data_IF_214031971217
#
_entry.id   IF_214031971217
#
_cell.length_a   1.000
_cell.length_b   1.000
_cell.length_c   1.000
_cell.angle_alpha   90.00
_cell.angle_beta   90.00
_cell.angle_gamma   90.00
#
_symmetry.space_group_name_H-M   'P 1'
#
loop_
_entity.id
_entity.type
_entity.pdbx_description
1 polymer ?
#
# COMPACT_ATOMS: atom_id res chain seq x y z
N UNK A 1 36.73 -15.04 31.20
CA UNK A 1 37.50 -13.77 30.45
C UNK A 1 35.74 -13.23 29.52
N UNK A 2 35.34 -13.78 28.64
CA UNK A 2 34.76 -12.94 27.28
C UNK A 2 33.44 -12.55 27.86
N UNK A 3 32.65 -12.86 29.24
CA UNK A 3 31.46 -12.43 30.29
C UNK A 3 31.41 -11.29 30.35
N UNK A 4 33.23 -10.68 31.03
CA UNK A 4 33.42 -9.81 31.18
C UNK A 4 33.53 -8.95 30.33
N UNK A 5 33.88 -8.98 29.41
CA UNK A 5 34.14 -7.99 27.89
C UNK A 5 32.91 -7.40 27.35
N UNK A 6 32.12 -8.55 27.28
CA UNK A 6 31.14 -8.15 26.85
C UNK A 6 29.97 -7.50 28.09
N UNK A 7 30.17 -7.49 28.80
CA UNK A 7 29.57 -6.33 30.07
C UNK A 7 30.08 -5.35 29.68
N UNK A 8 31.41 -5.05 29.55
CA UNK A 8 32.08 -3.97 29.53
C UNK A 8 31.50 -2.66 28.17
N UNK A 9 31.59 -3.98 26.90
CA UNK A 9 31.17 -2.98 25.76
C UNK A 9 29.52 -2.93 25.53
N UNK A 10 28.85 -3.84 26.14
CA UNK A 10 27.55 -2.65 26.93
C UNK A 10 27.18 -1.65 27.75
N UNK A 11 28.11 -1.50 28.48
CA UNK A 11 28.41 -0.36 29.53
C UNK A 11 28.89 0.77 28.33
N UNK A 12 29.57 0.68 27.73
CA UNK A 12 30.21 1.79 27.00
C UNK A 12 28.77 2.45 25.92
N UNK A 13 28.40 1.45 25.61
CA UNK A 13 27.55 1.73 24.37
C UNK A 13 26.09 2.00 24.96
N UNK A 14 25.68 1.29 26.30
CA UNK A 14 24.32 1.66 27.05
C UNK A 14 24.44 3.02 27.83
N UNK A 15 25.85 3.25 28.50
CA UNK A 15 25.86 4.44 29.28
C UNK A 15 26.07 5.38 28.45
N UNK A 16 26.07 5.82 27.47
CA UNK A 16 25.56 7.25 26.34
C UNK A 16 24.66 7.45 25.51
N UNK A 17 23.62 8.00 25.97
CA UNK A 17 22.14 8.31 25.29
C UNK A 17 22.70 8.04 23.33
N UNK A 18 23.65 8.87 23.11
CA UNK A 18 23.96 8.79 21.60
C UNK A 18 23.98 7.42 21.04
N UNK A 19 24.94 7.07 21.96
CA UNK A 19 25.81 5.72 21.25
C UNK A 19 24.89 4.65 21.05
N UNK A 20 23.57 5.11 22.12
CA UNK A 20 22.45 4.01 22.54
C UNK A 20 21.36 4.46 21.42
N UNK A 21 21.22 5.20 21.11
CA UNK A 21 20.41 5.67 20.17
C UNK A 21 20.75 5.65 18.44
N UNK A 22 22.21 4.99 18.46
CA UNK A 22 22.62 4.77 16.90
C UNK A 22 22.52 3.66 16.96
N UNK A 23 23.65 2.26 18.11
CA UNK A 23 22.99 1.26 18.12
C UNK A 23 21.30 1.14 18.31
N UNK A 24 20.56 1.53 18.82
CA UNK A 24 18.93 1.16 18.58
C UNK A 24 18.29 1.21 17.10
N UNK A 25 19.04 2.05 16.41
CA UNK A 25 18.65 2.79 15.12
C UNK A 25 19.38 1.50 13.80
N UNK A 26 20.49 1.42 13.94
CA UNK A 26 21.67 0.97 12.84
C UNK A 26 21.95 -0.69 13.59
N UNK A 27 22.09 -1.15 14.67
CA UNK A 27 22.59 -2.05 15.53
C UNK A 27 24.00 -2.28 15.27
N UNK A 28 24.76 -3.05 15.91
CA UNK A 28 26.21 -2.85 16.44
C UNK A 28 27.22 -3.13 15.26
N UNK A 29 26.95 -2.95 14.48
CA UNK A 29 27.55 -3.05 13.14
C UNK A 29 27.89 -1.32 12.98
N UNK A 30 26.94 -0.58 13.26
CA UNK A 30 27.16 0.88 13.20
C UNK A 30 28.30 1.43 14.23
N UNK A 31 28.58 0.59 15.50
CA UNK A 31 29.48 0.91 16.07
C UNK A 31 30.71 0.39 15.52
N UNK A 32 31.25 -0.13 14.81
CA UNK A 32 32.25 -0.80 14.76
C UNK A 32 32.69 0.08 13.34
N UNK A 33 31.93 0.72 12.58
CA UNK A 33 32.34 0.99 11.38
C UNK A 33 32.57 3.04 11.34
N UNK A 34 32.71 3.56 12.65
CA UNK A 34 33.31 4.59 12.85
C UNK A 34 34.76 4.97 14.19
N UNK A 35 35.53 4.94 13.77
CA UNK A 35 36.67 5.26 14.65
C UNK A 35 36.34 6.15 15.71
N UNK A 36 35.57 5.13 17.19
CA UNK A 36 35.91 6.18 18.39
C UNK A 36 36.18 4.86 19.17
N UNK A 37 37.50 4.68 19.57
CA UNK A 37 38.08 3.81 20.15
C UNK A 37 39.90 3.62 20.55
N UNK A 38 40.31 4.81 20.32
CA UNK A 38 41.78 4.48 21.22
C UNK A 38 42.59 5.52 20.61
N UNK A 39 42.38 6.63 21.41
CA UNK A 39 43.94 7.08 21.37
C UNK A 39 43.61 8.72 22.23
N UNK A 40 44.34 8.22 23.72
CA UNK A 40 45.19 9.21 24.60
C UNK A 40 45.49 10.57 23.40
N UNK A 41 44.82 11.91 24.15
CA UNK A 41 45.61 13.31 24.29
C UNK A 41 44.68 14.27 23.82
N UNK A 42 44.60 15.14 24.56
CA UNK A 42 44.62 16.50 23.84
C UNK A 42 43.31 17.33 24.28
N UNK A 43 43.49 17.82 25.15
CA UNK A 43 42.40 19.55 24.88
C UNK A 43 42.35 20.44 23.78
N UNK A 44 40.83 20.52 22.88
CA UNK A 44 40.80 21.13 22.06
C UNK A 44 39.71 20.85 20.87
N UNK A 45 38.74 21.62 20.91
CA UNK A 45 38.64 21.82 19.47
C UNK A 45 36.93 21.21 18.93
N UNK A 46 35.91 22.29 19.70
CA UNK A 46 34.49 21.65 18.93
C UNK A 46 34.24 22.46 17.29
N UNK A 47 35.18 22.00 16.55
CA UNK A 47 34.80 22.79 15.23
C UNK A 47 34.94 21.48 14.05
N UNK A 48 35.30 20.29 14.97
CA UNK A 48 35.21 19.07 14.04
C UNK A 48 33.79 18.22 13.40
N UNK A 49 32.76 19.22 13.90
CA UNK A 49 31.64 18.62 13.96
C UNK A 49 30.81 19.16 12.37
N UNK A 50 31.18 20.07 12.24
CA UNK A 50 31.07 20.59 10.85
C UNK A 50 31.74 19.54 9.62
N UNK A 51 32.77 19.13 10.15
CA UNK A 51 33.34 18.48 8.86
C UNK A 51 32.77 16.90 8.98
N UNK A 52 32.52 16.04 9.95
CA UNK A 52 31.85 15.19 10.09
C UNK A 52 30.07 15.07 9.16
N UNK A 53 29.39 16.09 9.69
CA UNK A 53 28.71 16.23 8.66
C UNK A 53 28.67 16.93 7.46
N UNK A 54 29.80 17.59 7.28
CA UNK A 54 29.97 18.09 5.67
C UNK A 54 30.97 16.74 5.10
N UNK A 55 31.58 15.45 5.26
CA UNK A 55 31.54 14.49 4.84
C UNK A 55 30.12 13.37 4.46
N UNK A 56 29.40 13.56 5.60
CA UNK A 56 28.48 12.64 6.06
C UNK A 56 27.80 13.09 4.76
N UNK A 57 27.58 14.51 5.05
CA UNK A 57 26.00 15.03 3.90
C UNK A 57 26.78 15.69 2.75
N UNK A 58 28.30 15.70 2.12
CA UNK A 58 28.55 16.18 1.10
C UNK A 58 29.18 15.09 0.13
N UNK A 59 29.87 14.13 0.26
CA UNK A 59 30.00 13.23 -0.49
C UNK A 59 29.08 11.81 -0.97
N UNK A 60 27.77 12.32 -0.26
CA UNK A 60 26.78 11.09 -0.78
C UNK A 60 25.63 11.68 -1.66
N UNK A 61 26.31 12.76 -2.54
CA UNK A 61 25.93 14.05 -3.84
C UNK A 61 26.71 13.91 -4.73
N UNK A 62 27.47 12.73 -4.83
CA UNK A 62 28.77 11.93 -6.03
C UNK A 62 27.18 11.50 -7.07
N UNK A 63 27.47 12.37 -8.33
CA UNK A 63 26.72 11.94 -9.54
C UNK A 63 25.89 10.40 -9.24
N UNK A 64 24.81 11.04 -8.80
CA UNK A 64 23.03 10.48 -8.87
C UNK A 64 22.84 10.69 -10.38
N UNK A 65 23.12 9.97 -11.31
CA UNK A 65 22.99 10.00 -12.45
C UNK A 65 21.90 10.08 -12.75
N UNK A 66 21.18 11.57 -13.05
CA UNK A 66 19.58 12.08 -13.63
C UNK A 66 19.14 10.39 -14.19
N UNK A 67 19.07 9.63 -13.42
CA UNK A 67 17.57 9.09 -13.93
C UNK A 67 17.16 9.85 -13.81
N UNK A 68 15.99 10.78 -14.78
CA UNK A 68 15.08 11.07 -15.17
C UNK A 68 13.93 9.57 -14.49
N UNK A 69 13.75 10.10 -13.12
CA UNK A 69 12.76 8.66 -12.69
C UNK A 69 11.14 8.92 -13.84
N UNK A 70 12.10 7.84 -15.15
CA UNK A 70 10.69 7.65 -16.13
C UNK A 70 9.44 7.81 -15.10
N UNK A 71 8.92 8.94 -15.86
CA UNK A 71 7.45 9.32 -15.30
C UNK A 71 6.59 8.25 -16.24
N UNK A 72 6.78 7.14 -16.17
CA UNK A 72 5.56 5.57 -16.26
C UNK A 72 5.51 5.79 -15.27
N UNK A 73 4.73 6.62 -14.05
CA UNK A 73 3.53 6.05 -13.38
C UNK A 73 2.33 6.24 -14.07
N UNK A 74 1.83 5.45 -13.96
CA UNK A 74 0.36 5.04 -14.72
C UNK A 74 -0.41 5.27 -13.80
N UNK A 75 -1.39 6.68 -14.37
CA UNK A 75 -2.60 7.04 -13.76
C UNK A 75 -3.21 6.32 -12.88
N UNK A 76 -3.50 5.01 -13.33
CA UNK A 76 -4.30 4.33 -13.04
C UNK A 76 -3.50 2.81 -12.47
N UNK A 77 -3.92 1.92 -11.48
CA UNK A 77 -3.17 0.70 -11.22
C UNK A 77 -3.42 -0.42 -12.44
N UNK A 78 -2.87 -1.41 -12.52
CA UNK A 78 -3.44 -2.19 -13.64
C UNK A 78 -4.47 -3.15 -12.75
N UNK A 79 -4.11 -3.72 -11.35
CA UNK A 79 -5.13 -4.25 -10.83
C UNK A 79 -6.05 -3.56 -10.09
N UNK A 80 -7.49 -3.81 -10.06
CA UNK A 80 -8.04 -3.43 -8.73
C UNK A 80 -9.25 -4.37 -8.02
N UNK A 81 -9.83 -3.87 -7.41
CA UNK A 81 -10.59 -5.10 -6.34
C UNK A 81 -12.01 -4.10 -6.15
N UNK A 82 -12.98 -6.05 -6.31
CA UNK A 82 -14.35 -5.35 -6.17
C UNK A 82 -14.78 -6.22 -5.17
N UNK A 83 -15.96 -5.34 -4.39
CA UNK A 83 -16.34 -5.96 -3.13
C UNK A 83 -17.55 -6.94 -3.79
N UNK A 84 -17.78 -8.09 -3.31
CA UNK A 84 -18.66 -8.93 -3.99
C UNK A 84 -19.59 -9.64 -2.57
N UNK A 85 -20.66 -9.05 -2.53
CA UNK A 85 -21.31 -9.28 -1.15
C UNK A 85 -22.08 -10.38 -1.21
N UNK A 86 -22.42 -11.30 -0.87
CA UNK A 86 -23.24 -13.06 -1.07
C UNK A 86 -23.63 -13.25 0.55
N UNK A 87 -25.18 -13.99 -0.09
CA UNK A 87 -25.55 -13.99 1.50
C UNK A 87 -24.39 -15.56 2.12
N UNK A 88 -25.28 -15.88 3.30
CA UNK A 88 -24.34 -16.76 4.39
C UNK A 88 -24.66 -18.26 3.45
N UNK A 89 -25.93 -18.76 3.36
CA UNK A 89 -26.16 -19.42 2.71
C UNK A 89 -25.26 -20.27 0.87
N UNK A 90 -25.19 -18.92 0.17
CA UNK A 90 -24.59 -18.38 -1.24
C UNK A 90 -22.54 -18.63 -0.69
N UNK A 91 -22.61 -18.62 0.56
CA UNK A 91 -20.83 -18.92 1.10
C UNK A 91 -20.35 -19.91 1.35
N UNK A 92 -21.89 -20.71 2.04
CA UNK A 92 -21.57 -22.38 2.73
C UNK A 92 -21.65 -22.82 1.06
N UNK A 93 -22.59 -22.81 0.27
CA UNK A 93 -22.88 -23.40 -0.64
C UNK A 93 -22.17 -23.52 -2.25
N UNK A 94 -21.69 -22.19 -2.07
CA UNK A 94 -20.93 -21.72 -3.20
C UNK A 94 -22.23 -21.44 -4.18
N UNK A 95 -21.57 -20.67 -5.20
CA UNK A 95 -22.94 -20.33 -6.29
C UNK A 95 -21.51 -19.59 -7.67
N UNK A 96 -22.85 -19.30 -8.73
CA UNK A 96 -22.51 -18.87 -10.27
C UNK A 96 -22.93 -17.61 -9.85
N UNK A 97 -21.95 -16.46 -10.11
CA UNK A 97 -22.48 -15.00 -9.96
C UNK A 97 -22.03 -15.04 -11.22
N UNK A 98 -23.08 -13.63 -12.15
CA UNK A 98 -22.28 -12.79 -12.90
C UNK A 98 -22.18 -11.39 -11.90
N UNK A 99 -21.02 -10.92 -12.09
CA UNK A 99 -20.39 -9.25 -11.64
C UNK A 99 -20.54 -8.46 -13.09
N UNK A 100 -21.22 -7.45 -12.93
CA UNK A 100 -21.01 -6.22 -13.52
C UNK A 100 -19.97 -5.26 -13.35
N UNK A 101 -19.02 -4.83 -13.78
CA UNK A 101 -17.96 -3.96 -13.08
C UNK A 101 -17.32 -2.88 -14.08
N UNK A 102 -17.03 -1.79 -13.88
CA UNK A 102 -16.61 -0.75 -14.60
C UNK A 102 -14.93 -0.86 -14.10
N UNK A 103 -14.05 -0.72 -15.57
CA UNK A 103 -12.61 -0.69 -15.46
C UNK A 103 -12.41 0.67 -16.42
N UNK A 104 -11.20 0.95 -15.80
CA UNK A 104 -10.29 1.85 -16.37
C UNK A 104 -9.70 1.89 -17.60
N UNK A 105 -9.94 2.47 -18.80
CA UNK A 105 -8.74 2.50 -20.42
C UNK A 105 -8.51 3.41 -20.39
N UNK A 106 -7.12 3.71 -20.64
CA UNK A 106 -6.30 4.59 -20.82
C UNK A 106 -6.90 4.91 -22.55
N UNK A 107 -6.61 6.40 -21.81
CA UNK A 107 -7.26 6.99 -23.16
C UNK A 107 -6.28 7.13 -24.47
N UNK A 108 -6.75 6.56 -25.85
CA UNK A 108 -6.02 5.82 -26.74
C UNK A 108 -5.59 7.57 -27.16
N UNK A 109 -6.46 8.90 -27.16
CA UNK A 109 -6.46 10.33 -28.10
C UNK A 109 -5.18 11.22 -27.34
N UNK A 110 -4.19 10.63 -25.90
CA UNK A 110 -3.66 11.31 -25.47
C UNK A 110 -2.66 10.55 -24.80
N UNK A 111 -2.92 8.98 -25.10
CA UNK A 111 -1.95 7.96 -24.35
C UNK A 111 -1.54 8.42 -23.05
N UNK A 112 -2.64 8.62 -22.08
CA UNK A 112 -3.39 8.53 -20.89
C UNK A 112 -2.31 9.48 -20.23
N UNK A 113 -1.38 10.83 -20.49
CA UNK A 113 -1.37 11.95 -20.35
C UNK A 113 -2.03 12.50 -19.96
N UNK A 114 -3.54 12.51 -20.46
CA UNK A 114 -4.44 13.77 -20.05
C UNK A 114 -4.47 15.33 -20.75
N UNK A 115 -3.51 15.26 -21.70
CA UNK A 115 -2.98 16.47 -22.50
C UNK A 115 -3.79 16.28 -23.99
N UNK A 116 -4.26 17.69 -24.74
CA UNK A 116 -4.61 17.73 -25.78
C UNK A 116 -3.57 17.15 -26.52
N UNK A 117 -4.32 16.17 -27.94
CA UNK A 117 -2.99 15.37 -28.52
C UNK A 117 -2.00 14.91 -27.98
N UNK A 118 -2.28 14.57 -26.40
CA UNK A 118 -1.02 13.90 -25.68
C UNK A 118 0.27 14.85 -25.51
N UNK A 119 0.22 15.98 -25.99
CA UNK A 119 1.46 17.11 -25.69
C UNK A 119 1.44 17.52 -24.38
N UNK A 120 2.68 17.32 -23.68
CA UNK A 120 2.79 18.15 -22.50
C UNK A 120 4.32 18.89 -22.83
N UNK A 121 3.83 20.22 -21.70
CA UNK A 121 4.47 21.43 -22.47
C UNK A 121 5.57 21.16 -20.68
N UNK A 122 6.79 21.82 -20.70
CA UNK A 122 7.81 21.73 -19.35
C UNK A 122 7.21 22.71 -18.46
N UNK A 123 6.55 22.41 -17.38
CA UNK A 123 6.02 23.01 -15.81
C UNK A 123 6.95 24.45 -15.91
N UNK A 124 6.25 25.41 -16.04
CA UNK A 124 6.65 26.80 -16.55
C UNK A 124 7.37 27.23 -14.87
N UNK A 125 6.66 26.51 -13.97
CA UNK A 125 6.65 26.96 -12.10
C UNK A 125 8.02 25.97 -11.54
N UNK A 126 8.54 24.90 -11.59
CA UNK A 126 9.38 24.20 -11.38
C UNK A 126 10.76 24.41 -12.63
N UNK A 127 10.33 24.97 -13.85
CA UNK A 127 11.33 24.72 -15.16
C UNK A 127 11.90 22.81 -15.37
N UNK A 128 10.89 22.39 -15.01
CA UNK A 128 11.34 20.64 -15.83
C UNK A 128 11.86 19.66 -14.20
N UNK A 129 12.21 20.68 -12.96
CA UNK A 129 12.48 20.29 -11.74
C UNK A 129 11.39 18.96 -11.23
N UNK A 130 10.90 19.43 -11.28
CA UNK A 130 9.23 18.75 -10.79
C UNK A 130 9.29 19.27 -9.17
N UNK A 131 10.06 19.84 -8.95
CA UNK A 131 10.41 20.57 -7.16
C UNK A 131 10.26 22.03 -7.22
N UNK A 132 9.64 22.71 -6.31
CA UNK A 132 9.69 23.84 -6.18
C UNK A 132 10.67 23.96 -4.49
N UNK A 133 11.78 25.21 -4.59
CA UNK A 133 11.97 25.79 -3.48
C UNK A 133 10.83 26.78 -2.40
N UNK A 134 10.42 26.55 -1.33
CA UNK A 134 9.68 27.28 -0.35
C UNK A 134 10.63 27.58 0.60
N UNK A 135 10.61 28.78 0.86
CA UNK A 135 11.54 29.63 2.08
C UNK A 135 10.90 29.97 2.98
N UNK A 136 10.88 29.43 4.14
CA UNK A 136 10.55 29.29 5.68
C UNK A 136 11.75 29.90 6.54
N UNK A 137 11.76 31.12 6.56
CA UNK A 137 12.70 32.10 7.59
C UNK A 137 13.93 31.43 6.98
N UNK A 138 15.18 31.61 7.43
CA UNK A 138 16.54 30.93 6.89
C UNK A 138 16.45 29.94 6.14
N UNK A 139 15.89 28.81 5.83
CA UNK A 139 16.06 27.89 5.57
C UNK A 139 15.36 27.77 4.40
N UNK A 140 15.41 26.67 3.43
CA UNK A 140 14.92 26.90 2.04
C UNK A 140 14.78 25.29 2.01
N UNK A 141 13.06 24.97 1.66
CA UNK A 141 12.59 23.32 1.88
C UNK A 141 12.27 23.10 0.31
N UNK A 142 12.59 22.00 -0.03
CA UNK A 142 12.52 21.41 -1.80
C UNK A 142 10.54 20.53 -1.19
N UNK A 143 10.01 21.38 -1.91
CA UNK A 143 8.56 20.55 -1.98
C UNK A 143 7.87 20.25 -3.11
N UNK A 144 7.65 19.05 -3.30
CA UNK A 144 6.95 18.74 -4.62
C UNK A 144 5.86 20.08 -5.60
N UNK A 145 6.05 20.73 -6.57
CA UNK A 145 5.43 21.21 -7.58
C UNK A 145 4.10 21.16 -7.66
N UNK A 146 3.52 21.57 -6.89
CA UNK A 146 1.81 21.84 -7.29
C UNK A 146 1.03 21.97 -8.35
N UNK A 147 2.02 22.25 -9.63
CA UNK A 147 1.44 22.57 -10.89
C UNK A 147 1.53 21.08 -11.61
N UNK A 148 2.33 20.69 -11.71
CA UNK A 148 2.67 19.55 -12.06
C UNK A 148 2.67 18.17 -11.34
N UNK A 149 2.73 18.34 -10.26
CA UNK A 149 2.98 17.38 -8.87
C UNK A 149 3.83 16.38 -8.98
N UNK A 150 5.22 16.71 -9.46
CA UNK A 150 6.55 15.93 -9.57
C UNK A 150 6.84 15.78 -10.79
N UNK A 151 5.95 15.59 -11.60
CA UNK A 151 6.31 15.01 -13.27
C UNK A 151 7.15 16.15 -13.75
N UNK A 152 7.06 17.56 -13.85
CA UNK A 152 8.05 18.61 -14.01
C UNK A 152 7.84 19.12 -15.42
N UNK A 153 6.31 18.27 -16.14
CA UNK A 153 5.59 18.55 -17.16
C UNK A 153 4.19 18.73 -17.04
N UNK A 154 3.37 19.38 -17.99
CA UNK A 154 2.19 19.92 -17.32
C UNK A 154 1.37 20.06 -18.83
N UNK A 155 0.03 19.53 -18.84
CA UNK A 155 -0.49 19.82 -19.79
C UNK A 155 -1.21 21.43 -20.40
N UNK A 156 -0.36 21.91 -21.51
CA UNK A 156 -1.34 23.05 -22.16
C UNK A 156 -3.14 23.27 -22.06
N UNK A 157 -3.25 21.91 -22.35
CA UNK A 157 -4.56 22.22 -22.80
C UNK A 157 -5.29 20.91 -22.30
N UNK A 158 -6.19 20.84 -21.74
CA UNK A 158 -6.91 19.27 -21.51
C UNK A 158 -7.32 18.62 -22.64
N UNK A 159 -6.97 17.02 -22.44
CA UNK A 159 -7.93 16.49 -23.43
C UNK A 159 -9.17 16.36 -23.71
N UNK A 160 -9.74 16.38 -24.66
CA UNK A 160 -11.34 16.82 -24.66
C UNK A 160 -11.91 15.55 -24.39
N UNK A 161 -11.70 14.51 -25.08
CA UNK A 161 -12.09 12.72 -24.80
C UNK A 161 -12.10 12.12 -23.03
N UNK A 162 -10.66 12.16 -22.70
CA UNK A 162 -10.77 11.86 -20.75
C UNK A 162 -11.15 13.40 -20.00
N UNK A 163 -11.34 14.65 -20.39
CA UNK A 163 -11.39 15.77 -19.87
C UNK A 163 -10.16 16.10 -18.86
N UNK A 164 -8.67 15.64 -19.06
CA UNK A 164 -7.90 15.56 -18.42
C UNK A 164 -7.56 14.60 -17.06
N UNK A 165 -8.32 13.70 -17.56
CA UNK A 165 -8.21 12.55 -16.61
C UNK A 165 -7.14 11.69 -16.96
N UNK A 166 -7.08 11.15 -18.13
CA UNK A 166 -5.93 9.72 -18.98
C UNK A 166 -6.33 8.38 -19.03
N UNK A 167 -7.90 8.83 -18.77
CA UNK A 167 -8.42 7.27 -18.70
C UNK A 167 -10.00 7.49 -18.80
N UNK A 168 -10.63 6.26 -19.97
CA UNK A 168 -11.97 6.80 -19.90
C UNK A 168 -12.62 5.43 -19.24
N UNK A 169 -13.91 5.43 -18.49
CA UNK A 169 -14.35 4.21 -18.03
C UNK A 169 -14.97 3.52 -19.12
N UNK A 170 -15.20 2.45 -18.66
CA UNK A 170 -15.70 1.25 -19.68
C UNK A 170 -16.54 -0.03 -18.63
N UNK A 171 -17.44 -0.88 -19.39
CA UNK A 171 -18.52 -1.52 -19.07
C UNK A 171 -18.11 -3.27 -18.91
N UNK A 172 -18.08 -4.14 -18.30
CA UNK A 172 -17.59 -5.50 -18.69
C UNK A 172 -18.58 -6.39 -17.96
N UNK A 173 -18.87 -7.49 -18.17
CA UNK A 173 -19.46 -8.74 -17.23
C UNK A 173 -18.59 -9.94 -17.30
N UNK A 174 -18.38 -10.36 -16.14
CA UNK A 174 -17.69 -12.10 -16.04
C UNK A 174 -18.40 -12.73 -15.13
N UNK A 175 -18.81 -14.20 -15.44
CA UNK A 175 -19.31 -14.88 -14.80
C UNK A 175 -18.44 -15.63 -13.84
N UNK A 176 -18.70 -15.80 -12.40
CA UNK A 176 -17.86 -16.09 -11.83
C UNK A 176 -18.41 -17.49 -10.84
N UNK A 177 -17.59 -18.60 -10.78
CA UNK A 177 -17.69 -20.12 -9.74
C UNK A 177 -17.31 -19.68 -8.65
N UNK A 178 -18.22 -19.64 -7.86
CA UNK A 178 -17.62 -18.91 -6.24
C UNK A 178 -17.48 -20.53 -5.49
N UNK A 179 -16.33 -21.27 -5.21
CA UNK A 179 -16.66 -22.30 -4.32
C UNK A 179 -17.12 -22.26 -3.06
N UNK A 180 -17.33 -23.73 -2.69
CA UNK A 180 -17.84 -23.55 -1.40
C UNK A 180 -16.95 -23.63 -0.32
N UNK A 181 -18.03 -22.95 1.13
CA UNK A 181 -17.21 -22.89 2.00
C UNK A 181 -15.92 -21.18 2.21
N UNK A 182 -16.94 -20.25 0.76
CA UNK A 182 -15.68 -19.00 1.20
C UNK A 182 -15.96 -18.05 2.23
N UNK A 183 -14.84 -17.31 2.64
CA UNK A 183 -15.16 -16.49 4.06
C UNK A 183 -14.84 -15.35 3.36
N UNK A 184 -15.31 -14.32 4.60
CA UNK A 184 -15.60 -12.97 4.62
C UNK A 184 -13.74 -12.65 4.26
N UNK A 185 -13.33 -11.68 3.19
CA UNK A 185 -12.13 -11.44 3.04
C UNK A 185 -11.38 -12.05 2.03
N UNK A 186 -11.88 -13.21 2.17
CA UNK A 186 -10.90 -14.08 0.73
C UNK A 186 -11.15 -13.24 -0.60
N UNK A 187 -9.66 -13.54 -1.31
CA UNK A 187 -9.62 -12.82 -3.00
C UNK A 187 -9.77 -13.80 -3.88
N UNK A 188 -10.66 -13.73 -4.52
CA UNK A 188 -10.61 -14.40 -6.17
C UNK A 188 -9.69 -13.92 -7.16
N UNK A 189 -9.01 -14.00 -7.62
CA UNK A 189 -8.36 -13.75 -9.04
C UNK A 189 -9.14 -14.04 -10.20
N UNK A 190 -9.40 -12.63 -11.22
CA UNK A 190 -10.10 -13.05 -12.52
C UNK A 190 -9.21 -12.26 -13.76
N UNK A 191 -8.55 -13.22 -13.85
CA UNK A 191 -7.35 -12.93 -14.71
C UNK A 191 -7.82 -11.91 -15.88
N UNK A 192 -6.78 -11.19 -16.74
CA UNK A 192 -7.39 -9.86 -17.42
C UNK A 192 -8.60 -9.31 -17.32
N UNK A 193 -9.33 -9.34 -16.23
CA UNK A 193 -10.54 -8.49 -16.50
C UNK A 193 -10.11 -6.83 -15.14
N UNK A 194 -8.86 -6.65 -14.93
CA UNK A 194 -8.55 -5.29 -14.54
C UNK A 194 -8.16 -4.19 -15.61
N UNK A 195 -7.73 -2.93 -15.30
CA UNK A 195 -7.58 -2.07 -16.01
C UNK A 195 -6.79 -2.04 -17.24
N UNK A 196 -7.17 -1.02 -18.28
CA UNK A 196 -6.06 -1.42 -19.55
C UNK A 196 -5.12 -0.32 -19.37
N UNK A 197 -4.33 -0.13 -19.59
CA UNK A 197 -2.50 0.56 -19.41
C UNK A 197 -2.37 0.78 -20.80
N UNK A 198 -1.57 1.48 -20.91
CA UNK A 198 -0.91 3.00 -22.55
C UNK A 198 -0.48 1.76 -23.08
N UNK A 199 0.04 0.92 -22.92
CA UNK A 199 0.77 0.05 -24.06
C UNK A 199 -0.32 -1.57 -23.89
N UNK A 200 -1.10 -1.55 -23.46
CA UNK A 200 -2.40 -1.79 -23.86
C UNK A 200 -2.27 -3.12 -23.07
N UNK A 201 -1.46 -3.41 -22.25
CA UNK A 201 -1.63 -5.08 -21.30
C UNK A 201 -3.31 -4.54 -20.56
N UNK A 202 -3.54 -5.71 -19.76
CA UNK A 202 -4.92 -5.28 -18.68
C UNK A 202 -4.20 -6.27 -17.67
N UNK A 203 -4.69 -5.50 -16.84
CA UNK A 203 -4.31 -5.66 -15.32
C UNK A 203 -5.24 -7.36 -14.97
N UNK A 204 -4.93 -7.42 -13.74
CA UNK A 204 -6.27 -8.48 -13.26
C UNK A 204 -7.36 -7.61 -12.30
N UNK A 205 -8.42 -8.39 -12.04
CA UNK A 205 -9.76 -7.95 -11.05
C UNK A 205 -9.80 -8.78 -10.17
N UNK A 206 -9.49 -8.39 -8.86
CA UNK A 206 -9.44 -9.36 -7.52
C UNK A 206 -11.13 -9.01 -6.59
N UNK A 207 -11.90 -10.11 -6.61
CA UNK A 207 -13.06 -10.21 -6.22
C UNK A 207 -12.80 -9.96 -4.49
N UNK A 208 -12.81 -9.34 -3.80
CA UNK A 208 -13.06 -9.46 -2.17
C UNK A 208 -14.49 -10.27 -1.85
N UNK A 209 -14.55 -10.95 -1.32
CA UNK A 209 -15.83 -11.89 -0.70
C UNK A 209 -15.98 -10.89 0.61
N UNK A 210 -17.36 -10.75 0.45
CA UNK A 210 -17.57 -10.25 1.50
C UNK A 210 -19.20 -11.14 2.43
N UNK A 211 -19.27 -12.54 3.13
CA UNK A 211 -20.37 -12.97 3.25
C UNK A 211 -21.30 -12.06 4.71
N UNK A 212 -22.46 -11.76 4.05
CA UNK A 212 -23.09 -11.17 5.50
C UNK A 212 -23.70 -12.43 6.18
N UNK A 213 -23.79 -11.97 7.33
CA UNK A 213 -24.34 -12.89 8.62
C UNK A 213 -25.31 -12.59 8.31
N UNK A 214 -25.97 -14.35 9.24
CA UNK A 214 -27.27 -14.84 9.53
C UNK A 214 -27.93 -14.51 10.61
N UNK A 215 -29.27 -14.06 10.56
CA UNK A 215 -29.83 -13.87 11.90
C UNK A 215 -30.29 -15.46 12.36
N UNK A 216 -29.85 -16.62 11.65
CA UNK A 216 -30.20 -17.77 12.67
C UNK A 216 -28.81 -18.70 12.95
N UNK A 217 -27.85 -18.36 11.69
CA UNK A 217 -26.77 -18.81 12.12
C UNK A 217 -25.65 -17.83 12.27
N UNK A 218 -24.73 -18.60 13.40
CA UNK A 218 -23.61 -17.91 13.24
C UNK A 218 -22.01 -18.84 13.10
N UNK A 219 -21.38 -18.12 11.79
CA UNK A 219 -20.50 -18.97 11.75
C UNK A 219 -19.27 -18.92 11.77
N UNK A 220 -18.49 -19.45 12.63
CA UNK A 220 -17.11 -19.42 13.25
C UNK A 220 -16.14 -20.50 12.17
N UNK A 221 -15.50 -19.72 11.85
CA UNK A 221 -14.53 -20.76 10.54
C UNK A 221 -15.24 -21.82 10.34
N UNK A 222 -15.30 -23.04 10.86
CA UNK A 222 -16.00 -24.03 10.13
C UNK A 222 -17.12 -24.54 10.59
N UNK A 223 -17.09 -24.02 11.60
CA UNK A 223 -18.30 -24.68 12.60
C UNK A 223 -19.11 -23.39 12.62
N UNK A 224 -20.56 -24.00 12.78
CA UNK A 224 -22.00 -23.12 12.51
C UNK A 224 -22.39 -23.26 13.74
N UNK A 225 -23.20 -22.02 14.85
CA UNK A 225 -24.03 -22.54 15.39
C UNK A 225 -25.20 -21.74 15.33
N UNK A 226 -26.18 -22.27 16.58
CA UNK A 226 -27.19 -21.95 16.14
C UNK A 226 -27.98 -21.51 18.11
N UNK A 227 -28.44 -20.14 18.06
CA UNK A 227 -28.81 -19.86 19.28
C UNK A 227 -30.51 -20.19 19.01
N UNK A 228 -30.71 -21.53 20.47
CA UNK A 228 -32.37 -21.74 20.28
C UNK A 228 -32.84 -21.56 21.75
N UNK A 229 -33.51 -21.17 21.72
CA UNK A 229 -34.43 -20.33 23.00
C UNK A 229 -35.35 -21.90 23.21
N UNK A 230 -34.74 -22.73 24.93
CA UNK A 230 -35.56 -23.65 25.10
C UNK A 230 -36.69 -22.81 26.47
N UNK A 231 -37.53 -23.41 26.56
CA UNK A 231 -38.45 -23.43 27.67
C UNK A 231 -38.22 -24.30 28.86
N UNK A 232 -38.15 -23.95 29.91
CA UNK A 232 -37.67 -24.32 31.05
C UNK A 232 -38.13 -26.02 31.48
N UNK A 233 -39.56 -26.01 31.06
CA UNK A 233 -40.30 -27.08 31.18
C UNK A 233 -40.29 -27.88 30.03
N UNK A 234 -39.42 -27.99 29.17
CA UNK A 234 -39.03 -28.90 28.01
C UNK A 234 -38.02 -29.45 28.18
N UNK A 235 -36.81 -28.36 29.15
CA UNK A 235 -35.62 -28.99 30.02
C UNK A 235 -35.93 -29.82 30.55
N UNK A 236 -36.99 -29.90 31.38
CA UNK A 236 -36.77 -30.77 32.50
C UNK A 236 -37.44 -32.02 32.46
N UNK A 237 -38.65 -31.97 31.36
CA UNK A 237 -39.46 -32.92 31.14
C UNK A 237 -39.20 -34.29 29.97
N UNK A 238 -38.02 -33.04 29.52
CA UNK A 238 -37.41 -33.92 28.14
C UNK A 238 -38.75 -33.88 26.62
N UNK A 239 -38.15 -33.13 25.64
CA UNK A 239 -39.03 -33.02 24.70
C UNK A 239 -38.49 -33.03 23.21
N UNK A 240 -38.34 -33.73 22.18
CA UNK A 240 -38.02 -33.79 20.90
C UNK A 240 -38.13 -32.16 20.30
N UNK A 241 -37.05 -31.73 19.89
CA UNK A 241 -37.18 -30.07 19.19
C UNK A 241 -36.66 -30.28 18.14
N UNK A 242 -37.61 -29.92 16.77
CA UNK A 242 -36.84 -29.30 15.30
C UNK A 242 -35.77 -28.72 15.29
N UNK A 243 -34.48 -28.96 14.92
CA UNK A 243 -33.74 -27.66 14.86
C UNK A 243 -33.72 -27.25 13.50
N UNK A 244 -34.01 -26.05 12.64
CA UNK A 244 -33.09 -25.29 11.58
C UNK A 244 -31.37 -26.15 11.26
N UNK A 245 -31.15 -26.49 10.48
CA UNK A 245 -30.17 -27.32 10.14
C UNK A 245 -29.66 -26.28 8.99
N UNK A 246 -28.22 -26.11 8.45
CA UNK A 246 -28.17 -25.28 6.99
C UNK A 246 -28.71 -26.42 5.86
N UNK A 247 -28.68 -27.11 5.74
CA UNK A 247 -29.45 -27.81 4.40
C UNK A 247 -30.90 -28.67 4.74
N UNK A 248 -31.43 -27.91 5.74
CA UNK A 248 -33.48 -28.57 6.17
C UNK A 248 -33.58 -28.31 7.31
N UNK A 249 -34.04 -28.80 7.64
CA UNK A 249 -34.28 -29.68 9.56
C UNK A 249 -34.04 -31.06 9.68
N UNK A 250 -33.08 -31.27 10.89
CA UNK A 250 -33.20 -32.30 11.93
C UNK A 250 -33.61 -32.38 13.12
#
# INVERSE_FOLDING_TARGET
EDKFKLVNEAYEVLSNDEKRAIYDRYGKDALKGGGFGSSSSGFGGFEDLGDIFSSFFGEGFGSSSRRRKSSNDEKIPSDFIVNLKLSFKEAVFGCKKNIDFTYKCSCKTCNGTGAKDGKLQTCPKCQGRGQVGVSQGFITFAQTCPDCQGIGEKASEKCSDCKGLGYNESKDSVELNIPEGVDTGMKLRVNAKGNILKNGTRGDMYVKIIAAEDDTFIRDDDDIYIEFPVFFTQAILGESIKVPTIRGEA
#
